data_IF_019030906321
#
_entry.id   IF_019030906321
#
_cell.length_a   1.000
_cell.length_b   1.000
_cell.length_c   1.000
_cell.angle_alpha   90.00
_cell.angle_beta   90.00
_cell.angle_gamma   90.00
#
_symmetry.space_group_name_H-M   'P 1'
#
loop_
_entity.id
_entity.type
_entity.pdbx_description
1 polymer ?
#
# COMPACT_ATOMS: atom_id res chain seq x y z
N UNK A 1 -17.99 -14.63 -19.85
CA UNK A 1 -17.66 -13.44 -19.14
C UNK A 1 -16.07 -13.64 -18.32
N UNK A 2 -15.74 -14.80 -18.23
CA UNK A 2 -14.19 -14.88 -17.81
C UNK A 2 -13.04 -14.36 -19.32
N UNK A 3 -13.46 -14.80 -20.82
CA UNK A 3 -12.55 -14.40 -21.91
C UNK A 3 -12.29 -13.25 -22.06
N UNK A 4 -13.23 -11.65 -21.25
CA UNK A 4 -12.95 -10.58 -21.22
C UNK A 4 -12.07 -9.86 -20.35
N UNK A 5 -11.34 -10.42 -19.17
CA UNK A 5 -10.82 -10.02 -18.15
C UNK A 5 -9.36 -10.55 -18.38
N UNK A 6 -9.21 -11.56 -19.25
CA UNK A 6 -8.20 -11.69 -19.69
C UNK A 6 -7.50 -11.44 -21.12
N UNK A 7 -8.40 -10.97 -21.63
CA UNK A 7 -7.81 -10.44 -23.05
C UNK A 7 -7.61 -8.88 -22.69
N UNK A 8 -8.59 -8.00 -21.49
CA UNK A 8 -8.07 -6.85 -21.15
C UNK A 8 -6.82 -6.61 -20.32
N UNK A 9 -6.56 -7.56 -19.15
CA UNK A 9 -5.46 -7.75 -18.48
C UNK A 9 -3.67 -7.88 -19.90
N UNK A 10 -4.04 -8.74 -20.71
CA UNK A 10 -3.22 -8.79 -22.07
C UNK A 10 -3.19 -7.65 -22.64
N UNK A 11 -4.18 -6.70 -23.11
CA UNK A 11 -3.48 -5.40 -23.75
C UNK A 11 -2.88 -4.70 -23.00
N UNK A 12 -3.43 -5.01 -21.24
CA UNK A 12 -2.76 -3.85 -20.53
C UNK A 12 -1.10 -4.16 -20.52
N UNK A 13 -1.01 -5.36 -20.26
CA UNK A 13 0.16 -6.06 -20.37
C UNK A 13 1.19 -5.24 -21.82
N UNK A 14 0.61 -5.29 -22.78
CA UNK A 14 1.39 -5.14 -23.84
C UNK A 14 1.65 -3.68 -24.06
N UNK A 15 0.41 -2.91 -23.88
CA UNK A 15 0.82 -1.39 -23.67
C UNK A 15 1.88 -1.33 -22.41
N UNK A 16 1.75 -1.71 -21.20
CA UNK A 16 2.82 -1.40 -20.07
C UNK A 16 4.18 -1.46 -21.24
N UNK A 17 4.84 -2.53 -21.61
CA UNK A 17 5.56 -2.77 -22.26
C UNK A 17 6.46 -1.93 -23.53
N UNK A 18 5.41 -1.13 -24.31
CA UNK A 18 5.77 -0.37 -25.03
C UNK A 18 5.23 1.10 -24.71
N UNK A 19 5.32 1.53 -23.32
CA UNK A 19 4.99 2.87 -22.76
C UNK A 19 5.82 3.22 -21.63
N UNK A 20 6.45 2.15 -21.24
CA UNK A 20 7.20 2.63 -19.60
C UNK A 20 8.53 2.52 -19.97
N UNK A 21 8.97 4.07 -19.78
CA UNK A 21 10.19 4.40 -19.01
C UNK A 21 10.75 4.00 -18.17
N UNK A 22 11.99 3.62 -18.06
CA UNK A 22 12.95 3.03 -16.82
C UNK A 22 12.82 4.51 -15.37
N UNK A 23 12.47 5.49 -15.94
CA UNK A 23 11.57 6.76 -15.08
C UNK A 23 10.41 6.88 -14.11
N UNK A 24 9.27 6.21 -14.94
CA UNK A 24 8.26 5.95 -14.47
C UNK A 24 8.01 4.88 -13.47
N UNK A 25 8.34 3.65 -13.81
CA UNK A 25 9.34 2.26 -12.77
C UNK A 25 9.72 3.26 -11.27
N UNK A 26 10.79 3.55 -11.52
CA UNK A 26 11.67 3.90 -10.50
C UNK A 26 10.33 5.13 -9.51
N UNK A 27 9.35 6.07 -10.06
CA UNK A 27 8.93 6.58 -10.05
C UNK A 27 7.67 5.92 -8.93
N UNK A 28 7.11 5.15 -9.80
CA UNK A 28 6.26 4.03 -9.55
C UNK A 28 6.56 3.47 -7.88
N UNK A 29 7.86 3.37 -8.03
CA UNK A 29 8.52 2.63 -6.87
C UNK A 29 9.03 3.28 -5.98
N UNK A 30 9.14 4.58 -6.07
CA UNK A 30 9.10 5.80 -5.03
C UNK A 30 7.51 5.93 -3.61
N UNK A 31 6.44 6.25 -4.68
CA UNK A 31 5.27 6.56 -4.30
C UNK A 31 4.99 4.56 -3.59
N UNK A 32 5.03 3.54 -3.86
CA UNK A 32 5.06 2.38 -2.97
C UNK A 32 5.39 2.38 -2.13
N UNK A 33 6.97 2.79 -2.18
CA UNK A 33 8.41 2.77 -0.69
C UNK A 33 7.06 3.99 0.08
N UNK A 34 7.06 4.67 -0.21
CA UNK A 34 5.89 5.92 0.62
C UNK A 34 4.73 5.25 1.78
N UNK A 35 3.79 4.35 0.59
CA UNK A 35 2.18 4.18 1.08
C UNK A 35 3.08 2.52 2.00
N UNK A 36 4.25 1.71 1.83
CA UNK A 36 4.57 0.65 2.71
C UNK A 36 5.09 1.24 4.12
N UNK A 37 5.90 2.25 4.40
CA UNK A 37 6.22 2.73 5.11
C UNK A 37 5.19 3.42 6.27
N UNK A 38 4.63 4.21 5.30
CA UNK A 38 3.23 4.67 6.51
C UNK A 38 2.40 3.70 6.87
N UNK A 39 2.29 2.35 6.22
CA UNK A 39 1.28 1.35 6.82
C UNK A 39 2.45 0.86 8.02
N UNK A 40 3.50 0.56 7.62
CA UNK A 40 4.60 0.20 8.62
C UNK A 40 4.16 1.12 10.10
N UNK A 41 4.50 2.58 9.99
CA UNK A 41 4.47 3.40 11.01
C UNK A 41 3.21 3.50 11.82
N UNK A 42 2.13 3.15 11.25
CA UNK A 42 0.78 2.65 12.19
C UNK A 42 0.96 1.43 12.42
N UNK A 43 1.19 0.58 12.12
CA UNK A 43 0.90 -0.40 12.32
C UNK A 43 2.13 -0.60 13.69
N UNK A 44 3.38 -0.30 13.37
CA UNK A 44 4.61 0.25 14.70
C UNK A 44 3.77 0.91 15.52
N UNK A 45 3.51 2.35 15.36
CA UNK A 45 2.36 2.64 16.22
C UNK A 45 1.16 2.08 17.36
N UNK A 46 0.63 1.50 16.36
CA UNK A 46 -0.42 0.56 17.31
C UNK A 46 0.05 -0.52 18.40
N UNK A 47 0.66 -1.38 17.78
CA UNK A 47 1.73 -2.80 18.60
C UNK A 47 2.40 -1.77 19.47
N UNK A 48 3.03 -1.34 19.76
CA UNK A 48 3.99 -0.66 20.77
C UNK A 48 2.90 0.43 21.76
N UNK A 49 2.16 0.79 21.48
CA UNK A 49 1.21 1.95 22.10
C UNK A 49 -0.04 1.25 22.97
N UNK A 50 -0.07 -0.12 22.70
CA UNK A 50 -1.40 -0.90 23.79
C UNK A 50 0.07 -1.22 24.96
N UNK A 51 -0.68 -0.79 26.01
CA UNK A 51 -0.23 -0.68 27.49
C UNK A 51 1.13 -0.48 27.79
N UNK A 52 1.42 0.55 27.51
CA UNK A 52 2.52 1.40 28.04
C UNK A 52 1.74 2.76 28.81
N UNK A 53 2.27 2.40 30.21
CA UNK A 53 1.96 3.28 31.25
C UNK A 53 2.91 3.99 31.79
N UNK A 54 4.30 3.73 31.43
CA UNK A 54 5.40 5.01 31.44
C UNK A 54 6.73 4.62 30.16
N UNK A 55 7.76 5.52 30.52
CA UNK A 55 8.82 5.38 29.47
C UNK A 55 9.42 4.94 29.28
N UNK A 56 9.65 3.85 30.46
CA UNK A 56 10.84 2.14 30.61
C UNK A 56 9.63 1.60 30.41
N UNK A 57 8.91 1.20 30.19
CA UNK A 57 7.81 0.30 29.20
C UNK A 57 7.55 0.22 27.62
N UNK A 58 7.33 1.63 27.56
CA UNK A 58 7.76 2.25 26.09
C UNK A 58 9.49 1.87 25.23
N UNK A 59 10.41 1.89 26.38
CA UNK A 59 11.68 1.44 25.18
C UNK A 59 11.56 0.22 25.27
N UNK A 60 11.26 -0.72 26.33
CA UNK A 60 11.43 -2.20 26.39
C UNK A 60 9.99 -2.82 25.34
N UNK A 61 9.35 -2.20 25.03
CA UNK A 61 8.32 -2.63 23.71
C UNK A 61 8.88 -2.18 22.76
N UNK A 62 9.58 -0.98 22.60
CA UNK A 62 10.27 -0.88 21.11
C UNK A 62 11.35 -1.52 20.87
N UNK A 63 11.97 -2.29 21.43
CA UNK A 63 12.92 -2.98 21.52
C UNK A 63 12.56 -5.06 21.50
N UNK A 64 11.12 -5.32 21.30
CA UNK A 64 10.65 -6.28 21.19
C UNK A 64 11.23 -7.43 19.78
N UNK A 65 11.93 -8.11 19.91
CA UNK A 65 12.55 -8.64 18.63
C UNK A 65 11.00 -9.06 17.71
N UNK A 66 10.26 -10.03 18.32
CA UNK A 66 9.31 -10.27 17.53
C UNK A 66 8.81 -9.31 16.94
N UNK A 67 8.20 -8.17 17.67
CA UNK A 67 7.26 -6.60 17.42
C UNK A 67 8.20 -6.54 16.09
N UNK A 68 9.23 -6.28 16.18
CA UNK A 68 9.82 -5.57 14.59
C UNK A 68 10.19 -6.81 14.01
N UNK A 69 10.54 -8.01 14.03
CA UNK A 69 10.21 -8.98 12.87
C UNK A 69 8.94 -8.89 11.83
N UNK A 70 8.16 -8.89 13.04
CA UNK A 70 6.34 -8.65 12.03
C UNK A 70 6.25 -7.55 11.51
N UNK A 71 6.97 -6.35 11.65
CA UNK A 71 6.64 -5.24 10.70
C UNK A 71 7.69 -5.54 9.86
N UNK A 72 9.05 -5.68 9.78
CA UNK A 72 9.74 -6.14 8.96
C UNK A 72 9.33 -7.28 7.97
N UNK A 73 8.41 -7.92 8.49
CA UNK A 73 7.74 -8.69 7.14
C UNK A 73 6.72 -8.09 6.96
N UNK A 74 5.65 -7.52 7.82
CA UNK A 74 4.63 -6.51 6.86
C UNK A 74 5.36 -5.82 6.03
N UNK A 75 6.46 -5.28 5.74
CA UNK A 75 7.07 -4.13 4.67
C UNK A 75 6.84 -5.20 3.78
N UNK A 76 7.94 -6.62 3.66
CA UNK A 76 8.31 -6.84 2.20
C UNK A 76 7.09 -7.46 1.87
N UNK A 77 6.41 -8.47 2.77
CA UNK A 77 4.91 -8.80 2.47
C UNK A 77 3.91 -7.49 1.34
N UNK A 78 3.79 -6.76 1.96
CA UNK A 78 3.20 -4.98 1.43
C UNK A 78 3.63 -4.79 -0.12
N UNK A 79 4.86 -4.97 -0.31
CA UNK A 79 6.21 -4.18 -0.84
C UNK A 79 5.94 -4.63 -1.89
N UNK A 80 5.69 -6.20 -2.01
CA UNK A 80 6.11 -7.35 -3.17
C UNK A 80 4.51 -7.05 -3.67
N UNK A 81 3.21 -7.35 -3.00
CA UNK A 81 2.10 -7.38 -3.25
C UNK A 81 1.58 -6.19 -3.85
N UNK A 82 1.84 -5.08 -3.66
CA UNK A 82 1.60 -3.65 -4.44
C UNK A 82 1.92 -3.37 -5.72
N UNK A 83 3.99 -3.85 -5.74
CA UNK A 83 4.73 -3.80 -6.74
C UNK A 83 4.18 -4.75 -7.69
N UNK A 84 3.85 -5.77 -7.68
CA UNK A 84 3.56 -6.93 -8.52
C UNK A 84 1.82 -6.26 -9.37
N UNK A 85 1.23 -5.72 -8.02
CA UNK A 85 -0.36 -5.60 -8.74
C UNK A 85 -0.36 -4.26 -8.89
N UNK A 86 -0.03 -3.42 -8.64
CA UNK A 86 -0.15 -1.79 -9.17
C UNK A 86 0.64 -1.67 -10.15
N UNK A 87 1.97 -2.34 -10.26
CA UNK A 87 2.94 -1.98 -11.32
C UNK A 87 2.68 -3.01 -12.32
N UNK A 88 1.72 -3.69 -12.27
CA UNK A 88 1.15 -4.52 -13.35
C UNK A 88 0.10 -3.51 -14.17
N UNK A 89 -0.41 -2.19 -13.40
CA UNK A 89 -1.52 -1.38 -14.23
C UNK A 89 -1.01 -0.84 -14.69
N UNK A 90 -1.71 -0.34 -15.96
CA UNK A 90 -1.94 0.60 -17.02
C UNK A 90 -1.89 2.39 -16.08
N UNK A 91 -0.77 2.92 -16.41
CA UNK A 91 -0.23 3.96 -16.65
C UNK A 91 -0.87 5.28 -17.18
N UNK A 92 -1.71 6.24 -17.63
CA UNK A 92 -2.01 7.35 -18.09
C UNK A 92 -2.27 8.53 -17.35
N UNK A 93 -0.94 9.35 -18.24
CA UNK A 93 -1.12 10.51 -17.14
C UNK A 93 -2.53 11.60 -17.04
N UNK A 94 -2.48 11.97 -18.56
CA UNK A 94 -4.15 12.08 -18.50
C UNK A 94 -5.24 11.57 -17.99
N UNK A 95 -5.50 10.30 -17.76
CA UNK A 95 -6.53 9.88 -17.25
C UNK A 95 -6.06 9.65 -15.66
N UNK A 96 -5.22 9.95 -15.25
CA UNK A 96 -4.88 9.82 -13.84
C UNK A 96 -5.96 10.64 -12.67
N UNK A 97 -6.70 11.98 -13.19
CA UNK A 97 -6.97 12.82 -12.86
C UNK A 97 -8.45 12.29 -12.14
N UNK A 98 -9.35 11.86 -13.66
CA UNK A 98 -10.25 11.80 -14.35
C UNK A 98 -10.70 9.75 -13.43
N UNK A 99 -9.67 9.06 -13.14
CA UNK A 99 -9.86 7.77 -13.14
C UNK A 99 -9.14 7.75 -11.53
N UNK A 100 -9.02 8.79 -10.72
CA UNK A 100 -8.75 8.98 -9.23
C UNK A 100 -9.16 8.05 -8.32
N UNK A 101 -10.75 7.03 -8.76
CA UNK A 101 -11.06 6.60 -7.67
C UNK A 101 -11.15 4.97 -8.34
N UNK A 102 -10.12 4.47 -9.13
CA UNK A 102 -9.57 3.06 -9.99
C UNK A 102 -9.30 2.65 -8.34
N UNK A 103 -10.13 1.96 -8.10
CA UNK A 103 -10.07 1.42 -6.44
C UNK A 103 -8.45 0.13 -6.27
N UNK A 104 -8.13 -0.01 -8.35
CA UNK A 104 -7.45 -0.86 -8.52
C UNK A 104 -5.94 -0.25 -7.80
N UNK A 105 -5.85 1.05 -7.70
CA UNK A 105 -4.37 1.74 -7.26
C UNK A 105 -4.33 2.38 -5.40
N UNK A 106 -5.75 2.05 -5.08
CA UNK A 106 -5.57 2.58 -3.52
C UNK A 106 -5.41 1.36 -2.65
N UNK A 107 -4.64 1.60 -1.36
CA UNK A 107 -3.84 0.91 -0.69
C UNK A 107 -4.60 1.73 0.33
N UNK A 108 -5.10 1.22 1.78
CA UNK A 108 -5.59 1.37 2.87
C UNK A 108 -6.92 0.66 3.76
N UNK A 109 -7.38 1.50 3.80
CA UNK A 109 -9.30 1.40 4.71
C UNK A 109 -10.20 1.49 4.42
N UNK A 110 -11.17 0.93 4.47
CA UNK A 110 -12.50 1.63 4.08
C UNK A 110 -13.08 1.54 5.26
N UNK A 111 -14.42 1.78 5.59
CA UNK A 111 -15.38 2.30 6.72
C UNK A 111 -15.57 0.48 7.44
N UNK A 112 -15.83 -0.42 6.29
CA UNK A 112 -15.93 -2.08 6.56
C UNK A 112 -14.69 -2.77 6.98
N UNK A 113 -13.50 -2.31 6.75
CA UNK A 113 -12.19 -3.16 7.02
C UNK A 113 -10.96 -2.48 6.02
N UNK A 114 -10.05 -3.40 5.64
CA UNK A 114 -9.06 -3.48 4.66
C UNK A 114 -9.32 -3.27 3.47
N UNK A 115 -8.65 -2.40 2.52
CA UNK A 115 -8.68 -2.96 1.11
C UNK A 115 -7.84 -4.53 1.16
N UNK A 116 -8.16 -5.31 -0.21
CA UNK A 116 -7.68 -6.14 -0.80
C UNK A 116 -5.95 -6.47 -0.06
N UNK A 117 -5.34 -5.24 -0.57
CA UNK A 117 -3.60 -5.50 -0.60
C UNK A 117 -3.50 -6.17 1.27
N UNK A 118 -4.17 -4.67 1.97
CA UNK A 118 -3.99 -4.75 3.52
C UNK A 118 -4.90 -6.13 3.95
N UNK A 119 -5.69 -6.43 3.92
CA UNK A 119 -6.45 -7.80 3.92
C UNK A 119 -5.20 -9.01 4.01
N UNK A 120 -4.87 -9.28 2.59
CA UNK A 120 -4.00 -10.30 2.19
C UNK A 120 -2.44 -10.63 3.33
N UNK A 121 -1.86 -9.76 3.76
CA UNK A 121 -0.28 -9.22 4.53
C UNK A 121 -1.24 -9.55 5.85
N UNK A 122 -2.18 -9.08 6.48
CA UNK A 122 -2.80 -9.12 7.36
C UNK A 122 -3.16 -10.76 7.75
N UNK A 123 -3.48 -11.39 6.97
CA UNK A 123 -4.09 -12.41 6.88
C UNK A 123 -2.95 -13.75 7.12
N UNK A 124 -2.00 -13.13 6.09
CA UNK A 124 -0.81 -13.87 5.82
C UNK A 124 0.22 -13.68 7.38
N UNK A 125 0.26 -12.78 8.11
CA UNK A 125 0.74 -12.39 9.15
C UNK A 125 0.37 -12.48 10.55
N UNK A 126 -0.80 -13.37 10.17
CA UNK A 126 -2.04 -13.29 11.58
C UNK A 126 -2.13 -11.81 12.74
N UNK A 127 -2.19 -10.37 11.49
CA UNK A 127 -2.04 -9.09 12.26
C UNK A 127 -3.77 -8.92 12.12
N UNK A 128 -4.26 -8.31 13.25
CA UNK A 128 -5.47 -7.55 13.44
C UNK A 128 -5.53 -6.36 12.59
N UNK A 129 -7.19 -6.47 11.82
CA UNK A 129 -6.99 -5.09 11.32
C UNK A 129 -7.70 -4.00 12.38
N UNK A 130 -7.79 -4.27 13.42
CA UNK A 130 -8.03 -3.06 14.06
C UNK A 130 -7.06 -2.25 14.83
N UNK A 131 -5.62 -2.59 14.44
CA UNK A 131 -4.32 -1.78 14.49
C UNK A 131 -4.30 -0.65 12.92
N UNK A 132 -5.56 -0.43 12.37
CA UNK A 132 -5.47 0.14 11.51
C UNK A 132 -6.63 1.20 11.52
N UNK A 133 -6.39 2.53 11.32
CA UNK A 133 -7.38 3.68 11.10
C UNK A 133 -8.65 3.28 10.31
N UNK A 134 -9.65 3.23 10.25
CA UNK A 134 -10.57 2.99 9.24
C UNK A 134 -10.65 4.38 8.36
N UNK A 135 -10.99 4.57 7.21
CA UNK A 135 -11.44 5.04 6.11
C UNK A 135 -10.01 6.22 5.83
N UNK A 136 -8.96 5.28 5.90
CA UNK A 136 -7.69 6.58 5.64
C UNK A 136 -7.06 5.43 4.55
N UNK A 137 -6.19 5.87 3.20
CA UNK A 137 -5.34 5.73 2.92
C UNK A 137 -5.17 6.43 1.76
N UNK A 138 -4.07 5.74 0.64
CA UNK A 138 -3.41 6.25 -0.15
C UNK A 138 -3.79 5.59 -2.05
N UNK A 139 -3.95 6.49 -2.85
CA UNK A 139 -3.98 6.24 -4.18
C UNK A 139 -2.33 6.17 -4.84
N UNK A 140 -1.92 5.03 -5.58
CA UNK A 140 -0.55 4.91 -5.98
C UNK A 140 -0.68 5.39 -7.24
N UNK A 141 0.30 6.60 -7.31
CA UNK A 141 0.60 7.08 -8.72
C UNK A 141 2.05 7.18 -8.99
N UNK A 142 2.97 7.32 -10.26
CA UNK A 142 4.13 7.58 -10.06
C UNK A 142 4.17 8.74 -9.92
N UNK A 143 5.25 9.12 -9.11
CA UNK A 143 5.97 10.42 -8.44
C UNK A 143 4.79 10.99 -7.68
N UNK A 144 3.45 10.44 -7.45
CA UNK A 144 2.71 11.18 -6.42
C UNK A 144 1.59 10.18 -5.57
N UNK A 145 1.45 10.45 -4.40
CA UNK A 145 0.43 9.52 -4.07
C UNK A 145 -1.09 10.96 -3.41
N UNK A 146 -2.18 9.94 -3.31
CA UNK A 146 -3.27 11.13 -3.15
C UNK A 146 -4.15 9.94 -2.18
N UNK A 147 -4.56 10.87 -1.22
CA UNK A 147 -5.25 10.44 0.23
C UNK A 147 -7.02 10.43 -0.59
N UNK A 148 -7.79 9.83 0.06
CA UNK A 148 -9.18 9.96 -0.07
C UNK A 148 -9.89 11.47 -0.21
N UNK A 149 -9.34 12.55 0.53
CA UNK A 149 -9.95 13.86 0.72
C UNK A 149 -9.22 15.04 -0.24
N UNK A 150 -8.10 13.91 -1.16
CA UNK A 150 -7.85 15.17 -2.37
C UNK A 150 -5.77 15.80 -1.84
N UNK A 151 -5.68 15.38 -0.56
CA UNK A 151 -4.31 15.20 -0.11
C UNK A 151 -3.60 14.63 -1.27
N UNK A 152 -2.72 15.78 -1.52
CA UNK A 152 -1.27 15.24 -2.69
C UNK A 152 0.24 15.63 -2.50
N UNK A 153 0.51 14.03 -2.16
CA UNK A 153 2.02 14.13 -1.96
C UNK A 153 2.84 13.91 -2.82
N UNK A 154 3.71 14.79 -3.52
CA UNK A 154 4.71 14.41 -4.21
C UNK A 154 6.14 13.67 -3.83
N UNK A 155 6.39 12.16 -4.62
CA UNK A 155 7.75 11.27 -3.68
C UNK A 155 8.26 11.07 -4.40
#
# INVERSE_FOLDING_TARGET
>A
MKQSAEKLAQRRREYYYQHQTPEIEESLGRSCLFVVQYWADILRLNLFNTNVQNFSQWLVTQTHPLKRDLIDRFQDELAQLIFDEIGGLEYSPEKTDEHSLDFERWVGCFEHGPNTYLAKVCQALSISFLYFPSQTGWYVNPGRVINRFGEIRMV
#
